data_IF_452780445878
#
_entry.id   IF_452780445878
#
_cell.length_a   1.000
_cell.length_b   1.000
_cell.length_c   1.000
_cell.angle_alpha   90.00
_cell.angle_beta   90.00
_cell.angle_gamma   90.00
#
_symmetry.space_group_name_H-M   'P 1'
#
loop_
_entity.id
_entity.type
_entity.pdbx_description
1 polymer ?
#
# COMPACT_ATOMS: atom_id res chain seq x y z
N UNK A 1 -15.35 7.98 -1.18
CA UNK A 1 -13.87 8.49 -0.39
C UNK A 1 -12.56 7.99 -0.91
N UNK A 2 -12.63 6.73 -0.57
CA UNK A 2 -11.14 6.41 -1.06
C UNK A 2 -10.62 6.67 -1.94
N UNK A 3 -11.43 6.09 -3.25
CA UNK A 3 -11.54 6.57 -4.69
C UNK A 3 -10.47 7.52 -4.81
N UNK A 4 -11.16 8.77 -4.54
CA UNK A 4 -11.07 10.19 -4.97
C UNK A 4 -10.07 10.60 -4.28
N UNK A 5 -9.59 10.38 -2.48
CA UNK A 5 -8.18 10.81 -1.92
C UNK A 5 -7.09 9.93 -2.66
N UNK A 6 -7.15 8.53 -3.17
CA UNK A 6 -6.34 7.96 -4.00
C UNK A 6 -5.76 8.47 -5.13
N UNK A 7 -6.77 9.28 -6.14
CA UNK A 7 -6.56 9.60 -7.02
C UNK A 7 -5.81 10.84 -6.97
N UNK A 8 -6.05 11.67 -5.45
CA UNK A 8 -4.79 12.92 -5.10
C UNK A 8 -3.47 12.63 -4.65
N UNK A 9 -3.75 11.35 -4.52
CA UNK A 9 -2.27 10.53 -3.82
C UNK A 9 -1.54 10.30 -4.96
N UNK A 10 -2.38 9.78 -6.23
CA UNK A 10 -1.72 9.21 -7.37
C UNK A 10 -1.37 10.75 -8.23
N UNK A 11 -1.83 11.89 -8.97
CA UNK A 11 -1.63 12.75 -9.19
C UNK A 11 -0.11 13.64 -8.43
N UNK A 12 -0.41 13.50 -7.24
CA UNK A 12 0.80 14.19 -6.59
C UNK A 12 1.75 13.50 -6.83
N UNK A 13 2.04 11.69 -6.80
CA UNK A 13 3.32 11.39 -7.02
C UNK A 13 3.40 11.30 -9.12
N UNK A 14 2.57 11.50 -9.71
CA UNK A 14 2.94 11.85 -11.10
C UNK A 14 3.40 13.39 -11.03
N UNK A 15 2.98 14.45 -9.98
CA UNK A 15 4.02 15.44 -9.93
C UNK A 15 5.10 15.66 -9.51
N UNK A 16 5.65 14.69 -8.74
CA UNK A 16 6.93 14.60 -8.35
C UNK A 16 7.55 13.35 -9.09
N UNK A 17 7.46 13.34 -10.81
CA UNK A 17 7.69 12.59 -11.31
C UNK A 17 8.58 11.17 -10.80
N UNK A 18 8.10 10.85 -10.31
CA UNK A 18 8.26 9.71 -9.69
C UNK A 18 7.06 8.62 -10.57
N UNK A 19 7.89 7.42 -11.01
CA UNK A 19 7.21 6.40 -11.76
C UNK A 19 7.82 5.05 -11.93
N UNK A 20 7.27 3.93 -11.73
CA UNK A 20 8.29 3.18 -11.78
C UNK A 20 9.12 2.47 -11.14
N UNK A 21 8.70 3.16 -9.41
CA UNK A 21 9.78 3.70 -8.56
C UNK A 21 8.75 2.94 -7.01
N UNK A 22 9.62 2.34 -6.18
CA UNK A 22 9.11 2.25 -4.65
C UNK A 22 8.56 3.52 -4.12
N UNK A 23 7.21 3.28 -3.61
CA UNK A 23 6.49 4.60 -2.79
C UNK A 23 6.35 3.71 -1.60
N UNK A 24 7.29 3.85 -0.28
CA UNK A 24 7.10 3.68 0.94
C UNK A 24 5.74 4.29 1.68
N UNK A 25 4.89 3.34 2.55
CA UNK A 25 3.92 3.43 3.03
C UNK A 25 3.96 3.21 4.60
N UNK A 26 4.49 4.22 5.49
CA UNK A 26 4.61 4.09 6.73
C UNK A 26 3.59 4.70 7.62
N UNK A 27 2.47 4.12 7.58
CA UNK A 27 1.14 3.94 8.51
C UNK A 27 0.54 3.36 9.32
N UNK A 28 0.19 3.40 10.22
CA UNK A 28 -0.40 2.12 11.24
C UNK A 28 -1.44 1.56 10.06
N UNK A 29 -2.11 0.42 10.35
CA UNK A 29 -2.80 -0.30 9.86
C UNK A 29 -4.23 0.94 9.97
N UNK A 30 -4.60 0.68 9.08
CA UNK A 30 -5.64 2.20 8.51
C UNK A 30 -6.10 2.35 7.03
N UNK A 31 -7.71 2.78 7.16
CA UNK A 31 -8.38 3.48 5.80
C UNK A 31 -7.28 3.96 4.31
N UNK A 32 -6.51 4.76 5.58
CA UNK A 32 -5.56 5.80 5.03
C UNK A 32 -4.30 4.64 4.11
N UNK A 33 -3.92 4.04 4.93
CA UNK A 33 -2.66 3.13 4.45
C UNK A 33 -3.55 2.10 3.20
N UNK A 34 -4.66 1.91 3.18
CA UNK A 34 -5.24 1.07 1.80
C UNK A 34 -5.14 2.15 0.78
N UNK A 35 -5.82 3.51 1.20
CA UNK A 35 -5.75 4.70 0.05
C UNK A 35 -4.53 4.97 -0.90
N UNK A 36 -3.52 4.60 0.84
CA UNK A 36 -2.07 4.86 0.23
C UNK A 36 -1.25 4.19 -0.90
N UNK A 37 -2.14 2.38 -0.34
CA UNK A 37 -1.47 1.46 -1.60
C UNK A 37 -1.85 1.86 -2.99
N UNK A 38 -3.45 2.33 -2.80
CA UNK A 38 -4.52 2.34 -4.22
C UNK A 38 -3.86 3.45 -5.19
N UNK A 39 -3.74 4.36 -4.17
CA UNK A 39 -3.30 5.69 -5.04
C UNK A 39 -1.22 5.48 -5.61
N UNK A 40 -0.77 5.15 -5.03
CA UNK A 40 0.75 4.89 -5.65
C UNK A 40 0.27 3.89 -6.68
N UNK A 41 -0.48 2.73 -6.81
CA UNK A 41 -0.54 2.16 -7.89
C UNK A 41 -0.85 2.99 -8.95
N UNK A 42 -2.04 3.50 -8.74
CA UNK A 42 -2.83 4.51 -9.74
C UNK A 42 -2.02 5.48 -10.56
N UNK A 43 -1.00 5.72 -9.87
CA UNK A 43 0.58 6.68 -10.38
C UNK A 43 1.40 5.91 -11.15
N UNK A 44 1.23 4.58 -11.57
CA UNK A 44 2.24 3.98 -11.83
C UNK A 44 3.32 3.65 -11.14
N UNK A 45 3.00 3.68 -9.58
CA UNK A 45 4.57 2.87 -8.67
C UNK A 45 4.24 1.97 -8.12
N UNK A 46 4.74 1.37 -7.46
CA UNK A 46 4.14 0.25 -6.70
C UNK A 46 4.82 0.47 -5.11
N UNK A 47 4.03 0.21 -4.11
CA UNK A 47 3.56 0.11 -2.77
C UNK A 47 4.67 -0.95 -1.76
N UNK A 48 5.04 -0.04 -1.02
CA UNK A 48 5.70 -0.71 -0.06
C UNK A 48 5.80 -0.57 1.66
N UNK A 49 4.96 -1.58 2.02
CA UNK A 49 4.23 -1.14 3.33
C UNK A 49 5.52 -1.53 3.97
N UNK A 50 5.58 -0.57 5.27
CA UNK A 50 6.82 -0.55 6.51
C UNK A 50 5.84 -0.56 7.81
N UNK A 51 6.13 -1.64 8.91
CA UNK A 51 5.63 -1.17 9.71
C UNK A 51 5.70 -0.40 11.08
N UNK A 52 5.30 0.23 11.39
CA UNK A 52 5.71 1.41 12.32
C UNK A 52 6.80 1.00 13.90
N UNK A 53 6.26 -0.35 14.19
CA UNK A 53 7.07 -0.84 15.16
C UNK A 53 8.08 -1.51 14.85
N UNK A 54 8.74 -1.90 13.66
CA UNK A 54 9.81 -1.84 13.43
C UNK A 54 11.17 -1.29 13.78
N UNK A 55 11.92 -1.43 14.75
CA UNK A 55 13.16 -0.79 14.59
C UNK A 55 13.98 0.17 13.91
N UNK A 56 14.01 1.04 13.98
CA UNK A 56 15.28 1.93 12.86
C UNK A 56 15.70 1.38 11.89
N UNK A 57 16.87 0.57 12.62
CA UNK A 57 18.08 -0.22 11.75
C UNK A 57 17.54 -0.76 10.71
N UNK A 58 16.47 -1.66 10.95
CA UNK A 58 15.72 -2.41 10.22
C UNK A 58 15.13 -1.68 9.01
N UNK A 59 13.82 -0.50 8.86
CA UNK A 59 13.59 0.62 8.33
C UNK A 59 14.88 1.01 7.57
N UNK A 60 15.83 1.61 8.05
CA UNK A 60 17.32 2.03 7.34
C UNK A 60 17.34 0.91 6.44
N UNK A 61 17.83 -0.48 6.43
CA UNK A 61 18.35 -1.62 5.66
C UNK A 61 17.45 -1.85 4.54
N UNK A 62 15.99 -1.69 4.96
CA UNK A 62 14.91 -1.20 3.66
C UNK A 62 15.04 -0.61 2.97
N UNK A 63 15.04 0.55 3.08
CA UNK A 63 15.38 1.86 2.77
C UNK A 63 16.72 2.25 1.75
N UNK A 64 17.73 1.39 2.39
CA UNK A 64 18.48 1.82 1.80
C UNK A 64 18.52 0.82 0.09
N UNK A 65 18.07 -0.23 0.40
CA UNK A 65 18.03 -0.92 -0.40
C UNK A 65 17.38 -1.37 -2.16
N UNK A 66 16.11 -0.41 -1.71
CA UNK A 66 14.73 0.36 -2.12
C UNK A 66 15.22 1.33 -3.00
N UNK A 67 16.04 2.26 -2.32
CA UNK A 67 15.87 3.81 -2.78
C UNK A 67 14.53 4.63 -3.32
N UNK A 68 13.44 4.37 -2.45
CA UNK A 68 11.95 4.74 -2.67
C UNK A 68 12.04 6.37 -3.19
N UNK A 69 11.32 6.72 -3.75
CA UNK A 69 10.95 7.84 -4.37
C UNK A 69 10.16 8.81 -3.41
N UNK A 70 9.53 8.14 -2.69
CA UNK A 70 8.39 8.71 -1.59
C UNK A 70 8.34 7.89 -0.45
N UNK A 71 7.86 8.51 0.66
CA UNK A 71 7.42 7.82 1.45
C UNK A 71 6.17 8.59 1.89
N UNK A 72 5.00 7.83 2.03
CA UNK A 72 3.96 8.40 2.73
C UNK A 72 3.73 8.14 3.87
N UNK A 73 3.63 8.70 4.96
CA UNK A 73 3.31 8.65 6.49
C UNK A 73 2.07 9.72 6.87
N UNK A 74 1.82 9.66 8.53
CA UNK A 74 0.79 10.22 8.98
C UNK A 74 2.00 11.81 9.65
N UNK A 75 1.21 12.44 10.55
CA UNK A 75 1.82 13.48 11.02
C UNK A 75 2.30 12.82 12.41
N UNK A 76 1.97 12.22 13.20
CA UNK A 76 2.31 11.04 14.71
C UNK A 76 3.54 10.87 14.17
N UNK A 77 3.85 10.35 12.47
CA UNK A 77 5.29 9.83 12.68
C UNK A 77 6.21 10.50 11.68
N UNK A 78 5.96 11.29 11.61
CA UNK A 78 6.64 12.51 10.15
C UNK A 78 8.22 13.13 10.76
N UNK A 79 8.06 13.11 11.87
CA UNK A 79 9.54 13.50 12.67
C UNK A 79 10.56 12.30 12.60
N UNK A 80 10.09 11.19 12.97
CA UNK A 80 10.79 10.11 12.74
C UNK A 80 10.93 9.61 11.65
N UNK A 81 10.04 9.78 10.20
CA UNK A 81 10.57 9.89 9.01
C UNK A 81 11.27 10.48 8.32
N UNK A 82 11.04 11.55 8.64
CA UNK A 82 12.05 12.66 7.97
C UNK A 82 13.60 12.56 8.13
N UNK A 83 13.72 11.93 9.84
CA UNK A 83 15.20 11.47 10.04
C UNK A 83 15.70 10.52 9.20
N UNK A 84 15.19 9.80 8.37
CA UNK A 84 15.49 8.83 7.01
C UNK A 84 16.20 10.04 5.63
N UNK A 85 16.02 10.72 6.00
CA UNK A 85 16.49 11.79 5.29
C UNK A 85 16.13 11.74 3.76
N UNK A 86 14.65 11.28 3.21
CA UNK A 86 14.12 10.80 1.96
C UNK A 86 13.28 11.66 1.77
N UNK A 87 12.51 11.77 0.58
CA UNK A 87 11.16 12.51 0.11
C UNK A 87 9.90 12.02 1.42
N UNK A 88 9.50 12.95 1.93
CA UNK A 88 8.34 12.26 2.73
C UNK A 88 7.05 13.35 2.92
N UNK A 89 6.17 12.86 2.70
CA UNK A 89 4.52 13.39 2.90
C UNK A 89 3.90 13.15 3.60
N UNK A 90 2.91 13.93 4.61
CA UNK A 90 1.74 13.23 4.94
C UNK A 90 0.60 12.91 4.52
N UNK A 91 -0.38 11.66 4.50
CA UNK A 91 -1.30 11.44 3.63
C UNK A 91 -2.39 12.20 4.30
N UNK A 92 -2.63 13.05 5.31
CA UNK A 92 -3.49 14.23 5.74
C UNK A 92 -3.28 15.32 4.53
N UNK A 93 -1.98 15.88 4.45
CA UNK A 93 -1.49 17.05 3.69
C UNK A 93 -2.38 16.29 2.00
N UNK A 94 -1.88 15.34 1.49
CA UNK A 94 -2.27 14.19 0.33
C UNK A 94 -4.02 14.99 0.26
N UNK A 95 -4.59 14.08 1.74
CA UNK A 95 -6.01 14.05 1.56
C UNK A 95 -6.55 15.77 1.36
N UNK A 96 -5.83 16.35 1.48
CA UNK A 96 -6.81 17.86 1.73
C UNK A 96 -6.22 18.18 0.68
N UNK A 97 -5.75 17.73 -0.46
CA UNK A 97 -5.39 18.84 -1.87
C UNK A 97 -6.64 18.65 -2.56
N UNK A 98 -7.20 19.62 -3.28
CA UNK A 98 -8.14 19.76 -4.24
C UNK A 98 -8.56 18.61 -5.15
N UNK A 99 -9.18 17.93 -6.15
CA UNK A 99 -9.90 17.59 -6.76
C UNK A 99 -8.44 17.23 -8.25
N UNK A 100 -8.09 16.00 -8.07
CA UNK A 100 -7.11 15.93 -9.09
C UNK A 100 -7.63 15.83 -10.40
N UNK A 101 -6.75 16.30 -11.18
CA UNK A 101 -7.01 16.09 -12.77
C UNK A 101 -7.33 14.81 -13.20
N UNK A 102 -7.89 13.95 -13.82
CA UNK A 102 -7.70 12.63 -14.14
C UNK A 102 -7.27 12.05 -15.43
N UNK A 103 -6.65 13.78 -16.32
CA UNK A 103 -6.24 13.41 -17.34
C UNK A 103 -4.65 13.10 -17.33
N UNK A 104 -4.22 13.52 -15.62
CA UNK A 104 -2.69 13.16 -15.39
C UNK A 104 -2.46 12.37 -14.91
N UNK A 105 -3.77 11.49 -14.74
CA UNK A 105 -3.60 9.79 -13.55
C UNK A 105 -4.37 9.60 -14.79
N UNK A 106 -5.05 9.39 -15.54
CA UNK A 106 -4.67 8.21 -17.20
C UNK A 106 -3.65 8.49 -17.43
N UNK A 107 -2.65 9.40 -18.00
CA UNK A 107 -1.71 9.19 -18.65
C UNK A 107 -0.54 8.47 -18.08
N UNK A 108 -0.15 8.60 -16.51
CA UNK A 108 0.28 7.81 -16.29
C UNK A 108 -0.03 6.48 -16.08
N UNK A 109 -1.54 5.76 -15.83
CA UNK A 109 -2.04 4.97 -16.00
C UNK A 109 -1.84 3.97 -17.11
N UNK A 110 -2.10 4.28 -18.33
CA UNK A 110 -1.95 4.13 -19.63
C UNK A 110 -0.58 4.03 -20.35
N UNK A 111 0.72 4.03 -19.46
CA UNK A 111 2.13 3.89 -19.49
C UNK A 111 2.25 2.10 -18.99
N UNK A 112 1.47 2.06 -17.50
CA UNK A 112 1.28 0.57 -16.72
C UNK A 112 1.40 -0.55 -18.06
N UNK A 113 1.85 -1.54 -17.91
CA UNK A 113 1.64 -3.17 -17.66
C UNK A 113 1.26 -3.77 -16.87
N UNK A 114 0.94 -5.10 -17.24
CA UNK A 114 0.68 -6.39 -15.72
C UNK A 114 1.42 -6.80 -15.58
N UNK A 115 2.63 -6.54 -16.46
CA UNK A 115 4.06 -7.33 -15.64
C UNK A 115 4.84 -6.20 -14.63
N UNK A 116 4.47 -4.94 -14.81
CA UNK A 116 4.96 -4.06 -13.54
C UNK A 116 4.91 -4.27 -12.13
N UNK A 117 5.55 -4.62 -11.23
CA UNK A 117 5.37 -3.76 -10.08
C UNK A 117 4.10 -3.83 -9.49
N UNK A 118 3.60 -4.05 -8.45
CA UNK A 118 2.07 -3.78 -7.70
C UNK A 118 2.70 -3.67 -6.12
N UNK A 119 3.36 -4.41 -6.02
CA UNK A 119 3.77 -4.14 -4.28
C UNK A 119 5.34 -4.85 -4.49
N UNK A 120 5.93 -4.36 -3.47
CA UNK A 120 6.98 -5.23 -2.45
C UNK A 120 6.47 -5.30 -0.79
N UNK A 121 6.82 -6.54 -0.29
CA UNK A 121 6.86 -6.86 1.04
C UNK A 121 8.21 -7.30 1.68
N UNK A 122 8.75 -6.90 2.58
CA UNK A 122 10.23 -7.49 3.25
C UNK A 122 9.65 -8.37 4.09
N UNK A 123 10.83 -9.69 4.12
CA UNK A 123 10.72 -10.59 4.78
C UNK A 123 12.31 -10.17 5.66
N UNK A 124 12.28 -11.04 6.87
CA UNK A 124 13.45 -11.40 7.80
C UNK A 124 14.53 -12.12 6.54
N UNK A 125 15.47 -12.03 6.08
CA UNK A 125 16.58 -12.62 5.37
C UNK A 125 17.24 -13.71 6.15
N UNK A 126 17.57 -14.81 6.04
CA UNK A 126 18.36 -15.48 6.71
C UNK A 126 19.82 -14.74 7.13
N UNK A 127 20.08 -14.21 6.41
CA UNK A 127 21.40 -12.88 6.57
C UNK A 127 21.80 -11.92 7.58
N UNK A 128 20.07 -11.66 8.16
CA UNK A 128 19.74 -10.55 9.01
C UNK A 128 19.85 -9.27 7.60
N UNK A 129 19.84 -9.07 6.41
CA UNK A 129 19.24 -8.27 6.08
C UNK A 129 17.94 -8.64 5.16
N UNK A 130 17.07 -7.57 5.23
CA UNK A 130 15.61 -7.70 4.78
C UNK A 130 15.86 -7.81 3.37
N UNK A 131 14.84 -8.53 2.58
CA UNK A 131 14.59 -9.10 1.62
C UNK A 131 13.55 -8.38 1.04
N UNK A 132 13.16 -7.76 -0.02
CA UNK A 132 11.66 -7.43 -1.10
C UNK A 132 11.63 -8.79 -1.60
N UNK A 133 10.15 -8.99 -1.47
CA UNK A 133 9.74 -9.66 -2.71
C UNK A 133 8.70 -8.91 -3.69
N UNK A 134 8.87 -8.65 -4.40
CA UNK A 134 8.30 -8.01 -5.47
C UNK A 134 7.24 -8.88 -6.53
N UNK A 135 6.13 -8.23 -6.12
CA UNK A 135 4.86 -8.95 -7.00
C UNK A 135 4.10 -7.70 -8.30
N UNK A 136 3.85 -8.59 -9.38
CA UNK A 136 3.34 -8.18 -10.39
C UNK A 136 1.92 -7.60 -10.47
N UNK A 137 1.36 -7.37 -11.28
CA UNK A 137 -0.20 -6.72 -11.38
C UNK A 137 -0.62 -8.38 -11.88
N UNK A 138 -0.07 -9.17 -12.62
CA UNK A 138 -0.35 -10.33 -13.21
C UNK A 138 -0.74 -11.06 -12.35
N UNK A 139 0.34 -11.13 -11.32
CA UNK A 139 0.24 -12.05 -10.18
C UNK A 139 -0.66 -11.78 -9.36
N UNK A 140 -1.54 -10.53 -9.07
CA UNK A 140 -1.89 -10.45 -8.11
C UNK A 140 -3.88 -10.76 -8.82
N UNK A 141 -3.47 -10.03 -10.59
CA UNK A 141 -4.96 -10.15 -10.72
C UNK A 141 -5.12 -11.77 -11.32
N UNK A 142 -4.61 -12.88 -11.16
CA UNK A 142 -4.30 -14.29 -11.11
C UNK A 142 -4.63 -15.07 -10.21
N UNK A 143 -4.09 -14.44 -9.30
CA UNK A 143 -4.63 -14.71 -7.98
C UNK A 143 -6.06 -14.50 -6.95
N UNK A 144 -6.47 -13.31 -7.45
CA UNK A 144 -7.97 -13.02 -7.32
C UNK A 144 -8.79 -13.75 -7.66
N UNK A 145 -8.70 -13.54 -9.51
CA UNK A 145 -9.55 -14.43 -10.12
C UNK A 145 -9.74 -15.53 -9.72
N UNK A 146 -8.60 -16.42 -9.49
CA UNK A 146 -8.94 -17.67 -8.91
C UNK A 146 -9.32 -17.46 -7.79
N UNK A 147 -9.08 -16.98 -6.43
CA UNK A 147 -10.13 -16.96 -5.07
C UNK A 147 -11.43 -16.42 -5.28
N UNK A 148 -11.58 -15.70 -6.71
CA UNK A 148 -13.41 -15.17 -6.72
C UNK A 148 -13.74 -16.30 -7.46
N UNK A 149 -12.99 -17.31 -8.00
CA UNK A 149 -13.85 -18.02 -9.22
C UNK A 149 -14.03 -19.35 -8.30
N UNK A 150 -12.59 -19.66 -7.24
CA UNK A 150 -13.25 -20.90 -6.24
C UNK A 150 -14.00 -20.33 -4.83
N UNK A 151 -14.14 -19.76 -4.14
CA UNK A 151 -15.02 -18.99 -3.09
C UNK A 151 -16.11 -18.25 -3.10
N UNK A 152 -16.53 -18.09 -4.53
CA UNK A 152 -17.15 -17.20 -5.22
C UNK A 152 -17.63 -15.88 -4.30
N UNK A 153 -16.68 -15.65 -4.30
CA UNK A 153 -16.81 -13.99 -3.38
C UNK A 153 -17.96 -13.14 -4.08
N UNK A 154 -18.76 -12.03 -3.55
CA UNK A 154 -19.51 -11.06 -4.14
C UNK A 154 -19.19 -9.99 -3.91
N UNK A 155 -20.18 -9.02 -4.34
CA UNK A 155 -20.35 -7.28 -3.43
C UNK A 155 -20.88 -7.19 -2.31
N UNK A 156 -21.66 -8.33 -1.63
CA UNK A 156 -22.32 -8.44 -0.80
C UNK A 156 -21.28 -9.07 0.66
N UNK A 157 -19.94 -8.85 0.38
CA UNK A 157 -19.46 -10.32 0.90
C UNK A 157 -18.81 -9.11 1.88
N UNK A 158 -18.46 -9.20 3.37
CA UNK A 158 -17.88 -8.93 4.62
C UNK A 158 -16.67 -9.33 4.98
N UNK A 159 -15.42 -8.86 4.47
CA UNK A 159 -13.97 -9.35 4.06
C UNK A 159 -13.76 -8.96 5.73
N UNK A 160 -13.14 -9.84 6.79
CA UNK A 160 -12.39 -9.62 8.48
C UNK A 160 -10.94 -9.55 7.89
N UNK A 161 -10.32 -8.30 7.42
CA UNK A 161 -8.63 -8.25 7.28
C UNK A 161 -8.72 -8.34 8.82
N UNK A 162 -7.62 -9.61 9.11
CA UNK A 162 -6.81 -9.84 10.06
C UNK A 162 -5.13 -9.45 10.62
N UNK A 163 -4.77 -9.49 8.76
CA UNK A 163 -2.85 -9.72 8.75
C UNK A 163 -2.53 -8.35 8.79
N UNK A 164 -1.77 -7.85 9.25
CA UNK A 164 -0.58 -6.63 9.26
C UNK A 164 -0.30 -6.55 7.87
N UNK A 165 -0.92 -4.73 7.32
CA UNK A 165 -0.79 -4.95 5.80
C UNK A 165 0.98 -4.88 5.40
N UNK A 166 1.14 -5.19 6.24
CA UNK A 166 3.18 -5.67 5.73
C UNK A 166 3.19 -6.90 5.61
N UNK A 167 2.37 -7.80 5.47
CA UNK A 167 2.60 -9.39 5.62
C UNK A 167 1.04 -9.71 4.46
N UNK A 168 1.95 -10.52 3.28
CA UNK A 168 1.26 -10.63 2.30
C UNK A 168 -0.54 -11.58 2.14
N UNK A 169 -0.41 -12.20 3.37
CA UNK A 169 -1.77 -12.45 3.51
C UNK A 169 -2.92 -11.24 3.71
N UNK A 170 -2.53 -10.28 3.88
CA UNK A 170 -3.32 -9.05 3.75
C UNK A 170 -3.51 -8.67 2.08
N UNK A 171 -2.78 -8.94 1.07
CA UNK A 171 -3.11 -9.14 -0.02
C UNK A 171 -4.56 -9.52 -0.74
N UNK A 172 -4.79 -10.20 0.06
CA UNK A 172 -6.06 -11.26 -0.78
C UNK A 172 -7.06 -10.38 -0.35
N UNK A 173 -7.14 -9.63 0.91
CA UNK A 173 -8.18 -9.14 1.65
C UNK A 173 -8.22 -8.02 1.02
N UNK A 174 -7.58 -7.03 0.26
CA UNK A 174 -7.64 -5.56 -0.04
C UNK A 174 -7.69 -6.04 -1.36
N UNK A 175 -6.83 -6.78 -2.18
CA UNK A 175 -7.64 -6.84 -3.41
C UNK A 175 -9.29 -7.65 -3.85
N UNK A 176 -9.72 -8.66 -3.37
CA UNK A 176 -11.04 -9.19 -2.96
C UNK A 176 -11.64 -8.15 -2.99
N UNK A 177 -11.73 -7.21 -2.14
CA UNK A 177 -12.47 -6.16 -2.12
C UNK A 177 -12.28 -5.54 -2.90
N UNK A 178 -11.33 -4.72 -3.72
CA UNK A 178 -11.44 -4.07 -4.99
C UNK A 178 -12.05 -4.81 -6.30
N UNK A 179 -11.70 -5.99 -6.15
CA UNK A 179 -12.33 -6.52 -7.52
C UNK A 179 -14.06 -6.70 -7.75
N UNK A 180 -14.39 -7.51 -6.45
CA UNK A 180 -16.11 -7.25 -5.96
C UNK A 180 -16.73 -6.38 -5.75
N UNK A 181 -16.20 -5.75 -5.29
CA UNK A 181 -16.85 -4.45 -4.25
C UNK A 181 -17.15 -4.90 -3.00
N UNK A 182 -17.26 -5.87 -2.54
CA UNK A 182 -17.08 -6.36 -0.78
C UNK A 182 -16.45 -5.36 0.05
N UNK A 183 -17.29 -5.57 1.32
CA UNK A 183 -16.72 -4.24 2.25
C UNK A 183 -15.73 -5.00 2.85
N UNK A 184 -14.31 -4.28 3.39
CA UNK A 184 -13.16 -4.37 3.74
C UNK A 184 -13.18 -3.76 5.45
N UNK A 185 -13.35 -5.04 6.48
CA UNK A 185 -13.30 -4.49 7.70
C UNK A 185 -12.06 -4.47 8.29
N UNK A 186 -11.54 -3.40 8.63
CA UNK A 186 -9.93 -3.76 9.22
C UNK A 186 -10.42 -3.92 10.62
N UNK A 187 -9.88 -5.07 10.86
CA UNK A 187 -9.47 -5.45 12.26
C UNK A 187 -7.94 -5.03 13.11
N UNK A 188 -8.36 -4.09 14.26
CA UNK A 188 -7.34 -3.37 14.88
C UNK A 188 -6.62 -5.27 15.56
N UNK A 189 -5.01 -4.55 15.40
CA UNK A 189 -4.28 -5.52 15.68
C UNK A 189 -4.72 -6.17 17.41
N UNK A 190 -4.65 -5.17 17.90
CA UNK A 190 -5.28 -5.39 19.67
C UNK A 190 -6.39 -6.57 19.75
N UNK A 191 -7.45 -6.96 18.74
CA UNK A 191 -8.62 -7.58 19.26
C UNK A 191 -8.00 -8.73 18.72
N UNK A 192 -6.68 -9.69 18.28
CA UNK A 192 -6.10 -10.61 17.80
C UNK A 192 -5.32 -10.92 19.34
N UNK A 193 -4.69 -10.57 19.95
CA UNK A 193 -4.80 -10.85 21.58
C UNK A 193 -5.94 -11.13 22.73
N UNK A 194 -7.03 -10.85 22.13
CA UNK A 194 -8.21 -10.59 22.72
C UNK A 194 -8.97 -11.79 21.84
N UNK A 195 -9.22 -12.95 21.68
CA UNK A 195 -10.50 -13.28 20.72
C UNK A 195 -11.71 -13.29 21.18
N UNK A 196 -11.98 -13.06 22.67
CA UNK A 196 -13.42 -12.67 22.97
C UNK A 196 -14.06 -11.16 22.01
N UNK A 197 -12.83 -10.37 22.02
CA UNK A 197 -13.34 -9.62 20.98
C UNK A 197 -13.75 -9.27 19.65
N UNK A 198 -13.29 -10.36 19.02
CA UNK A 198 -13.29 -10.83 17.30
C UNK A 198 -15.05 -11.24 17.19
#
# INVERSE_FOLDING_TARGET
EMKRNALKIAEFCVEQNIFKQPVCVYLPKSKEMVTSFVGTNYSGNFYVPLDIKSPDTRIRNILATLNPGLIITDEEHKDQVENFGLPTVTVGCLCSRKEADLSVVESARSRQIDTDPVYSIFTSGSTGIPKGVVISHRGVIDYIDWAVDTFHFTADAKIGNQAPFYFDNSTLDIYLMMATGATLNIIPESNFMFPAKL
#
